data_IF_512587561360
#
_entry.id   IF_512587561360
#
_cell.length_a   1.000
_cell.length_b   1.000
_cell.length_c   1.000
_cell.angle_alpha   90.00
_cell.angle_beta   90.00
_cell.angle_gamma   90.00
#
_symmetry.space_group_name_H-M   'P 1'
#
loop_
_entity.id
_entity.type
_entity.pdbx_description
1 polymer ?
#
# COMPACT_ATOMS: atom_id res chain seq x y z
N UNK A 1 -14.34 19.42 5.21
CA UNK A 1 -12.98 19.38 4.82
C UNK A 1 -13.09 18.12 4.00
N UNK A 2 -13.36 18.30 2.36
CA UNK A 2 -13.48 17.12 1.68
C UNK A 2 -12.40 16.68 1.39
N UNK A 3 -11.75 15.23 1.83
CA UNK A 3 -10.66 14.02 1.60
C UNK A 3 -9.91 14.36 -0.21
N UNK A 4 -8.94 14.98 0.15
CA UNK A 4 -8.87 14.78 -1.76
C UNK A 4 -8.62 13.57 -2.30
N UNK A 5 -9.05 13.60 -3.44
CA UNK A 5 -9.63 12.03 -4.25
C UNK A 5 -8.27 11.24 -4.69
N UNK A 6 -7.34 11.53 -4.81
CA UNK A 6 -6.19 11.23 -4.57
C UNK A 6 -5.61 10.56 -3.80
N UNK A 7 -5.66 11.15 -2.34
CA UNK A 7 -5.53 10.55 -0.93
C UNK A 7 -6.55 9.70 -0.98
N UNK A 8 -8.00 9.60 -1.17
CA UNK A 8 -8.75 8.58 -1.41
C UNK A 8 -8.52 7.33 -2.11
N UNK A 9 -8.35 7.46 -3.44
CA UNK A 9 -8.17 6.44 -4.12
C UNK A 9 -7.03 5.75 -3.97
N UNK A 10 -5.96 6.36 -3.63
CA UNK A 10 -4.89 5.63 -3.48
C UNK A 10 -5.17 4.72 -1.97
N UNK A 11 -5.15 4.93 -1.14
CA UNK A 11 -5.60 4.47 -0.02
C UNK A 11 -6.66 3.04 0.00
N UNK A 12 -7.64 3.80 -0.88
CA UNK A 12 -8.57 2.36 -1.43
C UNK A 12 -7.50 1.67 -2.53
N UNK A 13 -6.80 1.64 -3.08
CA UNK A 13 -5.78 1.13 -4.25
C UNK A 13 -5.18 0.00 -3.28
N UNK A 14 -4.31 0.53 -2.25
CA UNK A 14 -3.47 -0.42 -1.45
C UNK A 14 -3.97 -1.08 -0.85
N UNK A 15 -5.19 -1.04 0.31
CA UNK A 15 -6.08 -1.70 1.10
C UNK A 15 -6.36 -2.51 -0.21
N UNK A 16 -6.87 -2.20 -1.36
CA UNK A 16 -7.59 -3.67 -1.94
C UNK A 16 -6.45 -4.65 -2.44
N UNK A 17 -5.00 -4.18 -2.84
CA UNK A 17 -4.39 -5.22 -3.18
C UNK A 17 -3.73 -5.78 -2.17
N UNK A 18 -3.46 -5.51 -0.80
CA UNK A 18 -3.22 -5.99 0.61
C UNK A 18 -4.19 -7.05 0.88
N UNK A 19 -6.08 -6.52 0.91
CA UNK A 19 -6.39 -7.33 0.94
C UNK A 19 -6.63 -9.03 0.00
N UNK A 20 -6.64 -8.35 -0.92
CA UNK A 20 -6.35 -9.85 -2.14
C UNK A 20 -5.56 -10.11 -1.92
N UNK A 21 -3.91 -10.18 -1.54
CA UNK A 21 -2.82 -10.45 -1.29
C UNK A 21 -2.80 -11.68 -0.10
N UNK A 22 -3.30 -11.14 1.02
CA UNK A 22 -3.90 -11.79 2.05
C UNK A 22 -5.05 -12.89 1.94
N UNK A 23 -5.90 -12.63 1.51
CA UNK A 23 -7.23 -13.78 0.95
C UNK A 23 -6.15 -14.77 -0.12
N UNK A 24 -5.20 -14.45 -0.92
CA UNK A 24 -4.78 -15.09 -1.87
C UNK A 24 -3.73 -16.14 -0.59
N UNK A 25 -2.90 -15.77 0.31
CA UNK A 25 -1.90 -16.59 1.35
C UNK A 25 -2.75 -17.40 2.10
N UNK A 26 -4.41 -17.17 2.54
CA UNK A 26 -5.32 -17.47 3.51
C UNK A 26 -5.69 -18.87 2.66
N UNK A 27 -6.27 -18.67 1.35
CA UNK A 27 -6.71 -19.81 0.20
C UNK A 27 -5.72 -20.83 -0.11
N UNK A 28 -4.51 -20.56 -0.15
CA UNK A 28 -3.30 -21.19 -0.55
C UNK A 28 -3.39 -22.33 0.76
N UNK A 29 -3.48 -21.77 2.11
CA UNK A 29 -3.09 -22.68 3.33
C UNK A 29 -4.49 -23.28 3.67
N UNK A 30 -5.85 -23.42 3.31
CA UNK A 30 -7.05 -23.96 3.26
C UNK A 30 -6.89 -25.14 2.09
N UNK A 31 -6.39 -24.75 0.51
CA UNK A 31 -6.15 -25.52 0.10
C UNK A 31 -5.26 -26.57 -0.27
N UNK A 32 -4.23 -26.33 0.70
CA UNK A 32 -3.40 -27.40 1.30
C UNK A 32 -1.95 -27.14 -0.15
N UNK A 33 -2.15 -26.21 -0.95
CA UNK A 33 -0.97 -25.81 -1.77
C UNK A 33 0.16 -25.14 -1.25
N UNK A 34 -0.02 -24.96 0.14
CA UNK A 34 0.87 -24.21 1.02
C UNK A 34 0.89 -24.77 1.81
N UNK A 35 2.11 -25.14 2.96
CA UNK A 35 2.01 -25.56 4.28
C UNK A 35 0.93 -24.29 4.87
N UNK A 36 0.57 -24.66 6.77
CA UNK A 36 0.19 -23.71 7.44
C UNK A 36 1.23 -22.62 8.19
N UNK A 37 2.16 -23.24 8.30
CA UNK A 37 3.27 -22.45 9.17
C UNK A 37 3.47 -21.00 7.45
N UNK A 38 4.20 -21.49 6.49
CA UNK A 38 4.37 -20.68 5.34
C UNK A 38 2.89 -19.63 4.79
N UNK A 39 2.04 -20.13 5.11
CA UNK A 39 0.38 -19.70 4.85
C UNK A 39 0.38 -18.66 5.93
N UNK A 40 0.38 -18.76 7.19
CA UNK A 40 0.45 -18.08 8.35
C UNK A 40 1.89 -16.63 8.23
N UNK A 41 2.81 -17.32 8.02
CA UNK A 41 3.95 -16.48 7.41
C UNK A 41 3.66 -15.38 6.49
N UNK A 42 2.98 -15.80 5.10
CA UNK A 42 2.65 -15.36 3.81
C UNK A 42 2.05 -14.38 4.62
N UNK A 43 0.86 -14.39 4.63
CA UNK A 43 -0.41 -13.53 5.29
C UNK A 43 0.29 -12.41 6.23
N UNK A 44 1.29 -12.35 7.15
CA UNK A 44 1.94 -11.55 7.94
C UNK A 44 2.70 -10.73 7.41
N UNK A 45 3.44 -11.48 6.37
CA UNK A 45 4.49 -10.53 5.36
C UNK A 45 3.53 -9.40 4.44
N UNK A 46 2.68 -9.94 3.82
CA UNK A 46 1.86 -9.38 2.81
C UNK A 46 1.01 -8.01 3.39
N UNK A 47 0.36 -8.26 4.85
CA UNK A 47 0.00 -7.02 5.43
C UNK A 47 0.85 -6.46 5.89
N UNK A 48 2.30 -6.81 6.21
CA UNK A 48 3.08 -5.23 6.66
C UNK A 48 3.86 -5.23 5.44
N UNK A 49 3.72 -5.44 3.91
CA UNK A 49 4.50 -5.04 3.43
C UNK A 49 3.08 -3.79 2.82
N UNK A 50 1.91 -4.90 2.72
CA UNK A 50 1.13 -3.27 2.35
C UNK A 50 0.84 -2.48 3.33
N UNK A 51 1.60 -2.57 4.32
CA UNK A 51 1.05 -1.19 4.84
C UNK A 51 2.25 -0.46 4.98
N UNK A 52 3.49 -0.93 4.91
CA UNK A 52 4.75 -0.07 4.69
C UNK A 52 4.93 0.89 3.18
N UNK A 53 4.02 -0.07 2.45
CA UNK A 53 4.09 0.57 0.93
C UNK A 53 3.02 1.65 0.86
N UNK A 54 1.63 1.92 1.51
CA UNK A 54 0.71 2.97 2.04
C UNK A 54 1.55 3.63 2.72
N UNK A 55 2.08 3.54 4.06
CA UNK A 55 2.78 4.77 4.21
C UNK A 55 3.84 5.16 3.36
N UNK A 56 4.42 5.01 3.11
CA UNK A 56 6.09 5.20 2.50
C UNK A 56 4.98 6.40 1.15
N UNK A 57 4.17 5.64 0.53
CA UNK A 57 3.03 6.87 -0.74
C UNK A 57 2.37 7.87 0.20
N UNK A 58 2.07 7.44 1.02
CA UNK A 58 1.39 8.54 1.86
C UNK A 58 2.19 10.07 2.15
N UNK A 59 3.26 9.17 2.38
CA UNK A 59 4.07 10.24 3.18
C UNK A 59 4.83 11.30 1.59
N UNK A 60 4.88 10.42 0.49
CA UNK A 60 5.40 11.29 -0.42
C UNK A 60 4.49 12.14 -0.94
N UNK A 61 3.03 11.66 -1.06
CA UNK A 61 2.05 12.86 -1.24
C UNK A 61 1.39 13.60 -0.42
N UNK A 62 1.75 13.76 0.75
CA UNK A 62 1.65 14.62 1.47
C UNK A 62 2.61 15.49 1.62
N UNK A 63 4.03 15.40 1.73
CA UNK A 63 5.17 16.12 1.10
C UNK A 63 4.46 17.50 0.48
N UNK A 64 3.95 16.80 -1.23
CA UNK A 64 3.77 17.92 -1.88
C UNK A 64 2.50 17.62 -2.03
N UNK A 65 1.64 17.97 -0.61
CA UNK A 65 0.08 18.46 -0.85
C UNK A 65 0.63 19.92 -0.02
N UNK A 66 0.31 20.66 -0.46
CA UNK A 66 0.44 22.35 -0.26
C UNK A 66 1.78 22.68 -0.09
N UNK A 67 2.53 22.83 -1.07
CA UNK A 67 3.83 22.75 -1.44
C UNK A 67 4.57 24.12 -1.06
N UNK A 68 5.74 24.43 -0.55
CA UNK A 68 6.43 25.82 0.03
C UNK A 68 7.17 25.89 -1.20
N UNK A 69 8.01 24.71 -1.36
CA UNK A 69 8.92 24.96 -2.39
C UNK A 69 8.85 24.39 -4.04
N UNK A 70 9.10 25.52 -5.05
CA UNK A 70 8.88 24.98 -6.36
C UNK A 70 10.16 24.90 -6.83
N UNK A 71 10.40 24.07 -7.85
CA UNK A 71 11.29 23.82 -8.80
C UNK A 71 11.78 24.97 -9.46
N UNK A 72 13.02 25.80 -9.13
CA UNK A 72 13.60 26.82 -10.47
C UNK A 72 13.94 25.93 -11.30
N UNK A 73 13.53 26.51 -12.41
CA UNK A 73 14.73 26.00 -14.32
C UNK A 73 15.75 26.69 -13.96
N UNK A 74 17.26 26.67 -14.54
CA UNK A 74 17.71 27.52 -14.28
C UNK A 74 17.62 27.94 -16.47
N UNK A 75 17.39 28.80 -16.60
CA UNK A 75 16.91 29.45 -17.98
C UNK A 75 18.53 29.11 -19.21
N UNK A 76 18.38 28.29 -19.85
CA UNK A 76 18.92 27.91 -20.97
C UNK A 76 19.02 29.29 -22.35
#
# INVERSE_FOLDING_TARGET
MEIPAPLMNGSMTYLMLTLLTCFTGIGMGVTGKMSRENSSIFVLLAFMTGFCLWMFWACCWLHQWHILVVPTYDAE
#
